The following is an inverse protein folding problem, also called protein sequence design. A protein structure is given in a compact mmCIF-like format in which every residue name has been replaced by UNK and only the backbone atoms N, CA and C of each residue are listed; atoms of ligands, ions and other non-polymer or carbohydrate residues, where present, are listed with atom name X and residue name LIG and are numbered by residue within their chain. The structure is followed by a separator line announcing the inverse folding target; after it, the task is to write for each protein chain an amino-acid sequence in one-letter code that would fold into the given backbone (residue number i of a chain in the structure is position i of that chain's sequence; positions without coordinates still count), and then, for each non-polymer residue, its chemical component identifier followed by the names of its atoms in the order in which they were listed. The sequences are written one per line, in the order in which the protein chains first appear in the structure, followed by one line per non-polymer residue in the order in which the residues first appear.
data_IF_344877263634
#
_entry.id   IF_344877263634
#
_cell.length_a   1.000
_cell.length_b   1.000
_cell.length_c   1.000
_cell.angle_alpha   90.00
_cell.angle_beta   90.00
_cell.angle_gamma   90.00
#
_symmetry.space_group_name_H-M   'P 1'
#
loop_
_entity.id
_entity.type
_entity.pdbx_description
1 polymer ?
#
# COMPACT_ATOMS: atom_id res chain seq x y z
N UNK A 1 3.90 1.87 -7.32
CA UNK A 1 2.81 1.09 -6.58
C UNK A 1 2.48 2.24 -6.15
N UNK A 2 2.60 2.97 -4.77
CA UNK A 2 2.12 3.83 -4.11
C UNK A 2 0.78 4.78 -4.43
N UNK A 3 1.63 5.33 -5.74
CA UNK A 3 0.42 5.86 -6.09
C UNK A 3 -0.98 5.40 -6.70
N UNK A 4 -0.70 4.42 -7.09
CA UNK A 4 -1.75 3.42 -7.51
C UNK A 4 -2.39 3.18 -5.98
N UNK A 5 -2.00 2.91 -4.97
CA UNK A 5 -2.73 2.53 -3.56
C UNK A 5 -3.39 3.72 -3.38
N UNK A 6 -3.25 5.03 -3.09
CA UNK A 6 -3.73 6.29 -3.08
C UNK A 6 -5.08 6.54 -3.55
N UNK A 7 -4.66 6.02 -4.96
CA UNK A 7 -5.91 6.16 -6.03
C UNK A 7 -6.86 5.18 -5.69
N UNK A 8 -7.08 3.87 -5.12
CA UNK A 8 -7.28 2.71 -4.76
C UNK A 8 -8.43 3.43 -3.52
N UNK A 9 -7.57 4.22 -2.98
CA UNK A 9 -8.21 4.82 -1.40
C UNK A 9 -9.16 5.72 -1.82
N UNK A 10 -8.42 6.47 -2.99
CA UNK A 10 -9.63 8.46 -3.48
C UNK A 10 -11.35 6.85 -3.86
N UNK A 11 -10.74 6.23 -4.01
CA UNK A 11 -12.01 5.79 -5.36
C UNK A 11 -13.00 5.04 -3.85
N UNK A 12 -12.86 5.41 -2.59
CA UNK A 12 -13.98 5.22 -1.20
C UNK A 12 -14.50 6.60 -0.99
N UNK A 13 -14.36 7.52 -2.25
CA UNK A 13 -14.97 8.81 -1.98
C UNK A 13 -16.49 8.21 -2.91
N UNK A 14 -16.56 7.33 -3.58
CA UNK A 14 -18.04 6.97 -3.95
C UNK A 14 -19.29 6.20 -2.48
N UNK A 15 -18.03 5.67 -1.48
CA UNK A 15 -19.00 5.28 -0.22
C UNK A 15 -18.98 6.56 0.87
N UNK A 16 -17.93 6.50 1.09
CA UNK A 16 -17.52 7.67 2.25
C UNK A 16 -18.00 9.01 2.46
N UNK A 17 -18.50 9.78 3.15
CA UNK A 17 -19.32 10.85 3.12
C UNK A 17 -17.86 12.00 3.63
N UNK A 18 -16.89 10.94 4.60
CA UNK A 18 -15.76 11.93 4.74
C UNK A 18 -14.44 10.78 4.54
N UNK A 19 -13.36 11.64 3.98
CA UNK A 19 -12.49 11.21 3.66
C UNK A 19 -11.17 11.52 4.30
N UNK A 20 -11.27 12.44 5.05
CA UNK A 20 -9.70 12.63 5.79
C UNK A 20 -9.35 11.53 7.08
N UNK A 21 -10.35 10.80 7.63
CA UNK A 21 -10.15 9.81 8.38
C UNK A 21 -8.72 8.82 7.34
N UNK A 22 -9.04 8.73 6.16
CA UNK A 22 -8.50 7.35 5.48
C UNK A 22 -6.78 8.32 5.72
N UNK A 23 -6.67 9.64 5.73
CA UNK A 23 -5.41 10.04 5.79
C UNK A 23 -4.62 9.65 7.06
N UNK A 24 -5.03 10.01 8.21
CA UNK A 24 -4.86 9.03 9.41
C UNK A 24 -4.49 7.77 9.71
N UNK A 25 -5.37 6.81 8.87
CA UNK A 25 -4.95 5.30 8.47
C UNK A 25 -4.10 5.03 7.58
N UNK A 26 -3.66 5.74 6.85
CA UNK A 26 -2.77 5.46 5.85
C UNK A 26 -1.48 6.00 6.82
N UNK A 27 -1.37 6.95 7.52
CA UNK A 27 -0.27 7.34 8.45
C UNK A 27 -0.11 6.39 9.47
N UNK A 28 -1.18 5.62 10.24
CA UNK A 28 -1.01 4.55 11.02
C UNK A 28 -0.14 3.57 10.50
N UNK A 29 -0.60 2.87 9.20
CA UNK A 29 0.26 1.71 8.36
C UNK A 29 1.46 2.30 8.54
N UNK A 30 1.63 3.46 8.05
CA UNK A 30 3.06 3.87 8.00
C UNK A 30 3.97 3.78 8.87
N UNK A 31 3.27 4.10 10.31
CA UNK A 31 3.85 4.59 11.23
C UNK A 31 4.69 2.92 11.82
N UNK A 32 3.04 1.98 12.28
CA UNK A 32 3.49 0.54 12.20
C UNK A 32 4.00 -0.34 10.90
N UNK A 33 3.64 -0.65 9.89
CA UNK A 33 4.27 -1.49 8.49
C UNK A 33 5.23 -0.80 7.53
N UNK A 34 5.32 0.64 7.94
CA UNK A 34 6.56 1.28 7.11
C UNK A 34 7.86 1.05 8.36
N UNK A 35 7.44 0.57 9.17
CA UNK A 35 9.14 0.56 9.82
C UNK A 35 9.58 1.62 10.66
N UNK A 36 8.46 2.90 10.65
CA UNK A 36 8.75 4.11 11.07
C UNK A 36 8.99 4.14 12.91
N UNK A 37 8.35 4.06 13.45
CA UNK A 37 8.17 3.28 14.69
C UNK A 37 9.58 3.09 15.66
N UNK A 38 9.49 1.47 14.69
CA UNK A 38 10.92 1.09 15.00
C UNK A 38 11.11 0.42 13.55
N UNK A 39 12.29 -0.15 13.20
CA UNK A 39 12.72 -0.72 12.32
C UNK A 39 11.90 -2.23 11.61
N UNK A 40 11.61 -2.59 10.84
CA UNK A 40 11.13 -4.10 10.71
C UNK A 40 11.50 -5.29 11.28
N UNK A 41 13.04 -4.94 10.70
CA UNK A 41 14.02 -6.33 11.43
C UNK A 41 14.49 -6.25 12.16
N UNK A 42 14.05 -5.55 13.45
CA UNK A 42 13.73 -6.13 15.14
C UNK A 42 12.79 -6.85 15.26
N UNK A 43 11.57 -7.36 14.18
CA UNK A 43 10.44 -8.53 14.78
C UNK A 43 11.28 -9.83 14.67
N UNK A 44 10.35 -10.49 15.18
CA UNK A 44 10.90 -11.92 15.52
C UNK A 44 10.83 -12.66 14.08
N UNK A 45 11.63 -13.42 13.99
CA UNK A 45 12.47 -13.72 12.46
C UNK A 45 10.84 -14.24 11.23
N UNK A 46 9.76 -15.03 11.95
CA UNK A 46 9.23 -15.34 11.65
C UNK A 46 7.85 -14.14 10.91
N UNK A 47 8.00 -13.44 11.35
CA UNK A 47 6.99 -12.17 11.45
C UNK A 47 7.70 -11.24 10.34
N UNK A 48 9.03 -11.24 10.44
CA UNK A 48 9.39 -10.01 9.43
C UNK A 48 9.52 -10.82 8.45
N UNK A 49 9.51 -11.89 8.17
CA UNK A 49 9.96 -12.57 6.76
C UNK A 49 8.59 -11.77 5.64
N UNK A 50 7.58 -12.16 6.79
CA UNK A 50 6.19 -12.10 5.74
C UNK A 50 6.15 -10.11 5.64
N UNK A 51 6.38 -9.30 6.89
CA UNK A 51 5.65 -8.41 6.88
C UNK A 51 7.11 -7.34 6.28
N UNK A 52 7.82 -7.76 5.90
CA UNK A 52 8.96 -6.68 4.48
C UNK A 52 8.61 -6.80 3.48
N UNK A 53 7.31 -7.89 3.09
CA UNK A 53 6.79 -7.25 1.42
C UNK A 53 5.78 -6.98 1.47
N UNK A 54 5.33 -5.85 2.59
CA UNK A 54 3.90 -5.29 2.61
C UNK A 54 4.37 -3.65 1.48
N UNK A 55 2.98 -3.57 1.28
CA UNK A 55 3.34 -2.29 0.29
C UNK A 55 4.01 -0.79 1.21
N UNK A 56 3.67 -0.39 2.50
CA UNK A 56 4.80 0.48 3.66
C UNK A 56 5.92 -0.14 3.53
N UNK A 57 6.20 -1.27 3.68
CA UNK A 57 7.42 -1.35 4.02
C UNK A 57 8.70 -1.12 2.97
N UNK A 58 7.95 -1.31 1.60
CA UNK A 58 8.54 -1.33 0.16
C UNK A 58 8.91 0.63 0.06
N UNK A 59 7.83 1.13 0.52
CA UNK A 59 8.24 2.77 0.48
C UNK A 59 9.04 3.31 1.39
N UNK A 60 9.32 2.60 2.35
CA UNK A 60 10.09 2.95 3.49
C UNK A 60 11.40 2.61 4.14
N UNK A 61 10.91 1.22 4.91
CA UNK A 61 11.58 0.21 5.47
C UNK A 61 12.67 0.01 4.52
N UNK A 62 12.31 -0.67 3.23
CA UNK A 62 13.34 -1.07 2.16
C UNK A 62 14.55 0.08 1.57
N UNK A 63 13.95 1.24 1.09
CA UNK A 63 14.64 2.04 0.83
C UNK A 63 16.10 2.39 2.11
N UNK A 64 15.22 2.57 3.39
CA UNK A 64 15.85 2.70 4.38
C UNK A 64 17.39 2.02 4.75
N UNK A 65 16.95 0.95 4.89
CA UNK A 65 17.91 -0.42 4.86
C UNK A 65 18.92 -0.16 3.59
N UNK A 66 18.52 -0.28 2.42
CA UNK A 66 19.48 -0.29 1.59
C UNK A 66 20.14 0.92 2.00
N UNK A 67 20.00 2.28 2.01
CA UNK A 67 21.34 3.33 2.37
C UNK A 67 21.86 2.92 3.70
N UNK A 68 21.50 2.31 4.57
CA UNK A 68 22.08 1.96 5.77
C UNK A 68 22.95 0.94 5.95
N UNK A 69 22.34 0.03 5.32
CA UNK A 69 23.05 -1.43 5.86
C UNK A 69 23.58 -1.98 4.42
N UNK A 70 23.19 -1.51 3.09
CA UNK A 70 22.92 -2.22 2.20
C UNK A 70 22.13 -3.17 2.09
N UNK A 71 21.82 -3.36 0.55
CA UNK A 71 20.93 -5.02 0.22
C UNK A 71 21.78 -5.95 -0.76
N UNK A 72 21.92 -6.68 -0.86
CA UNK A 72 22.47 -7.30 -2.08
C UNK A 72 21.34 -7.62 -3.18
N UNK A 73 22.17 -8.00 -4.14
CA UNK A 73 21.12 -7.74 -5.33
C UNK A 73 20.16 -8.55 -5.62
N UNK A 74 20.14 -9.47 -4.83
CA UNK A 74 19.46 -11.28 -5.15
C UNK A 74 17.97 -10.01 -4.10
N UNK A 75 18.14 -9.44 -3.15
CA UNK A 75 17.47 -9.19 -2.05
C UNK A 75 16.71 -7.97 -3.22
N UNK A 76 17.51 -7.06 -3.80
CA UNK A 76 17.05 -5.94 -4.12
C UNK A 76 15.79 -6.09 -5.31
N UNK A 77 16.49 -7.47 -5.90
CA UNK A 77 15.27 -7.63 -7.13
C UNK A 77 14.02 -8.49 -6.75
N UNK A 78 14.22 -9.30 -5.47
CA UNK A 78 13.01 -9.59 -4.81
C UNK A 78 12.39 -8.54 -4.32
N UNK A 79 12.49 -7.19 -3.89
CA UNK A 79 11.30 -6.53 -3.16
C UNK A 79 10.68 -5.97 -4.49
N UNK A 80 12.00 -4.87 -5.72
CA UNK A 80 11.46 -4.85 -6.93
C UNK A 80 9.92 -5.98 -7.83
N UNK A 81 10.33 -7.08 -7.48
CA UNK A 81 9.10 -8.02 -8.35
C UNK A 81 7.63 -7.36 -7.48
N UNK A 82 8.09 -7.65 -5.65
CA UNK A 82 7.22 -7.41 -4.94
C UNK A 82 6.04 -6.30 -4.99
N UNK A 83 6.99 -4.99 -5.04
CA UNK A 83 6.96 -3.76 -5.71
C UNK A 83 5.87 -4.21 -7.14
N UNK A 84 6.41 -4.78 -8.07
CA UNK A 84 5.60 -4.95 -9.20
C UNK A 84 4.57 -5.63 -9.15
N UNK A 85 4.02 -6.68 -8.38
CA UNK A 85 3.03 -7.48 -7.92
C UNK A 85 2.25 -6.66 -7.76
N UNK A 86 2.28 -5.71 -6.15
CA UNK A 86 1.46 -4.66 -5.51
C UNK A 86 0.86 -3.47 -6.60
N UNK A 87 1.89 -3.28 -7.35
CA UNK A 87 1.08 -2.45 -8.05
C UNK A 87 0.44 -2.54 -9.38
N UNK A 88 0.27 -4.08 -9.95
CA UNK A 88 -1.06 -4.56 -10.60
C UNK A 88 -1.70 -5.06 -9.97
N UNK A 89 -1.66 -5.14 -8.23
CA UNK A 89 -2.93 -5.85 -7.77
C UNK A 89 -3.64 -4.77 -7.04
N UNK A 90 -2.95 -3.50 -6.81
CA UNK A 90 -3.49 -2.11 -7.18
C UNK A 90 -4.48 -1.77 -7.83
N UNK A 91 -3.91 -1.80 -9.64
CA UNK A 91 -4.75 -1.46 -10.48
C UNK A 91 -5.44 -2.13 -10.71
N UNK A 92 -5.87 -2.98 -10.90
CA UNK A 92 -6.93 -4.40 -10.52
C UNK A 92 -7.70 -4.22 -9.79
N UNK A 93 -7.49 -3.93 -8.62
CA UNK A 93 -8.92 -3.47 -7.76
C UNK A 93 -9.38 -2.03 -7.90
N UNK A 94 -8.23 -1.42 -8.57
CA UNK A 94 -8.69 -0.03 -8.62
C UNK A 94 -9.94 0.24 -9.85
N UNK A 95 -9.49 -0.59 -10.68
CA UNK A 95 -10.61 -0.91 -12.24
C UNK A 95 -11.82 -1.55 -11.38
N UNK A 96 -12.04 -2.60 -10.80
CA UNK A 96 -12.85 -2.90 -9.70
C UNK A 96 -14.07 -2.13 -9.32
N UNK A 97 -13.01 -0.90 -8.18
CA UNK A 97 -13.77 -0.41 -7.26
C UNK A 97 -14.16 0.86 -8.52
N UNK A 98 -13.67 1.62 -9.14
CA UNK A 98 -14.36 2.39 -10.36
C UNK A 98 -15.47 2.08 -11.08
N UNK A 99 -15.57 0.82 -11.41
CA UNK A 99 -17.01 -0.34 -12.19
C UNK A 99 -18.25 -0.32 -11.41
N UNK A 100 -17.64 -0.21 -9.93
CA UNK A 100 -18.73 -0.51 -8.71
C UNK A 100 -19.21 0.61 -8.56
N UNK A 101 -18.17 2.17 -8.28
CA UNK A 101 -18.93 3.34 -7.81
C UNK A 101 -19.36 3.74 -8.76
N UNK A 102 -19.01 3.98 -10.30
CA UNK A 102 -20.17 4.36 -11.16
C UNK A 102 -21.48 3.34 -11.32
N UNK A 103 -21.44 2.27 -10.79
CA UNK A 103 -23.21 1.87 -11.21
C UNK A 103 -23.92 2.40 -9.96
N UNK A 104 -23.19 2.63 -8.69
CA UNK A 104 -23.84 3.17 -7.31
C UNK A 104 -24.10 4.73 -8.55
N UNK A 105 -23.63 5.42 -8.66
CA UNK A 105 -23.72 6.85 -9.26
C UNK A 105 -25.10 7.13 -10.56
N UNK A 106 -24.88 6.14 -11.60
CA UNK A 106 -25.73 5.70 -12.33
C UNK A 106 -27.27 5.25 -12.01
N UNK A 107 -27.23 4.77 -11.05
CA UNK A 107 -28.64 4.34 -10.18
C UNK A 107 -29.34 5.37 -9.56
N UNK A 108 -28.57 6.49 -9.35
CA UNK A 108 -29.28 7.76 -8.39
C UNK A 108 -29.88 8.48 -9.95
N UNK A 109 -29.68 8.64 -11.16
CA UNK A 109 -29.80 9.66 -12.12
C UNK A 109 -31.32 8.92 -12.81
N UNK A 110 -31.37 7.41 -12.52
CA UNK A 110 -32.87 6.64 -12.98
C UNK A 110 -34.34 6.83 -12.23
N UNK A 111 -34.17 7.16 -11.57
CA UNK A 111 -35.53 7.43 -10.48
C UNK A 111 -35.79 8.92 -10.91
#
# INVERSE_FOLDING_TARGET
MFFSLMLLLGMMAFWLVELWPLRSFVTACYLLFGGRYFPLSHLPIKIYQIVQYNPFSLVTDVPARFLTVGLTTSELMQYLLVTLLWLLVFLYLYKIMLKLGLRLYEGVESV
#
